data_IF_895522662815
#
_entry.id   IF_895522662815
#
_cell.length_a   1.000
_cell.length_b   1.000
_cell.length_c   1.000
_cell.angle_alpha   90.00
_cell.angle_beta   90.00
_cell.angle_gamma   90.00
#
_symmetry.space_group_name_H-M   'P 1'
#
loop_
_entity.id
_entity.type
_entity.pdbx_description
1 polymer ?
#
# COMPACT_ATOMS: atom_id res chain seq x y z
N UNK A 1 -11.99 11.72 0.90
CA UNK A 1 -12.17 11.03 2.42
C UNK A 1 -10.52 10.52 2.52
N UNK A 2 -10.29 10.34 3.86
CA UNK A 2 -9.94 8.84 4.51
C UNK A 2 -9.95 8.00 4.91
N UNK A 3 -10.53 6.70 4.44
CA UNK A 3 -11.01 5.52 5.20
C UNK A 3 -10.10 4.54 5.50
N UNK A 4 -10.35 3.73 6.56
CA UNK A 4 -9.45 2.09 6.79
C UNK A 4 -9.71 1.30 5.21
N UNK A 5 -8.13 0.59 5.14
CA UNK A 5 -8.39 -0.24 3.53
C UNK A 5 -9.75 -0.64 3.53
N UNK A 6 -10.06 -1.08 2.56
CA UNK A 6 -11.24 -1.97 2.29
C UNK A 6 -10.80 -3.09 1.18
N UNK A 7 -11.15 -4.46 1.22
CA UNK A 7 -11.06 -5.33 0.09
C UNK A 7 -11.32 -5.28 -1.60
N UNK A 8 -12.07 -3.83 -1.87
CA UNK A 8 -12.41 -3.45 -3.02
C UNK A 8 -11.75 -2.81 -3.25
N UNK A 9 -11.01 -1.51 -2.60
CA UNK A 9 -9.99 -0.62 -2.72
C UNK A 9 -8.47 -1.48 -2.99
N UNK A 10 -8.11 -2.21 -1.99
CA UNK A 10 -7.35 -3.05 -1.63
C UNK A 10 -6.73 -4.03 -3.62
N UNK A 11 -7.50 -4.67 -3.48
CA UNK A 11 -7.90 -5.17 -5.47
C UNK A 11 -7.42 -4.55 -5.72
N UNK A 12 -8.12 -2.59 -6.16
CA UNK A 12 -7.73 -1.96 -7.37
C UNK A 12 -6.43 -1.36 -7.06
N UNK A 13 -5.79 -1.35 -5.91
CA UNK A 13 -4.29 -0.76 -6.07
C UNK A 13 -3.53 -1.34 -6.17
N UNK A 14 -3.91 -3.24 -6.12
CA UNK A 14 -2.97 -4.12 -6.09
C UNK A 14 -2.91 -4.38 -7.70
N UNK A 15 -3.53 -4.08 -8.30
CA UNK A 15 -3.72 -3.96 -10.24
C UNK A 15 -2.91 -2.68 -10.46
N UNK A 16 -2.22 -1.50 -9.81
CA UNK A 16 -2.08 -0.57 -10.35
C UNK A 16 -0.33 -1.10 -10.79
N UNK A 17 -0.03 -0.39 -11.79
CA UNK A 17 1.08 -0.67 -12.92
C UNK A 17 1.49 0.57 -12.63
N UNK A 18 3.05 0.96 -12.56
CA UNK A 18 3.70 1.97 -12.93
C UNK A 18 4.95 1.78 -13.54
N UNK A 19 5.52 2.75 -14.79
CA UNK A 19 6.44 2.33 -15.55
C UNK A 19 7.73 3.29 -15.41
N UNK A 20 9.13 2.90 -15.87
CA UNK A 20 9.93 3.22 -15.74
C UNK A 20 10.43 3.36 -14.42
N UNK A 21 11.60 4.83 -14.32
CA UNK A 21 11.43 4.96 -12.58
C UNK A 21 10.61 4.70 -11.20
N UNK A 22 9.51 4.48 -11.74
CA UNK A 22 8.14 4.32 -11.01
C UNK A 22 7.90 3.16 -10.75
N UNK A 23 8.83 2.04 -11.57
CA UNK A 23 7.86 0.56 -11.57
C UNK A 23 8.65 -0.12 -10.43
N UNK A 24 9.32 0.06 -9.17
CA UNK A 24 9.69 -0.02 -7.89
C UNK A 24 8.43 0.26 -7.01
N UNK A 25 7.26 1.13 -7.79
CA UNK A 25 5.95 1.23 -6.69
C UNK A 25 4.80 0.16 -7.22
N UNK A 26 5.46 -0.45 -8.17
CA UNK A 26 4.25 -1.59 -8.68
C UNK A 26 4.25 -2.91 -7.98
N UNK A 27 3.26 -3.28 -7.66
CA UNK A 27 2.89 -4.39 -6.76
C UNK A 27 2.82 -5.85 -7.31
N UNK A 28 3.12 -6.47 -6.76
CA UNK A 28 2.93 -8.56 -7.08
C UNK A 28 1.70 -8.30 -7.34
N UNK A 29 0.88 -8.72 -8.30
CA UNK A 29 -0.22 -9.16 -8.54
C UNK A 29 -0.35 -10.29 -8.15
N UNK A 30 -0.47 -10.24 -6.92
CA UNK A 30 -1.06 -12.02 -6.32
C UNK A 30 -2.04 -11.51 -5.03
N UNK A 31 -2.56 -12.50 -4.08
CA UNK A 31 -3.12 -12.63 -2.92
C UNK A 31 -2.43 -12.39 -2.22
N UNK A 32 -1.15 -12.13 -1.80
CA UNK A 32 -0.53 -11.87 -0.51
C UNK A 32 -0.24 -10.18 -0.70
N UNK A 33 -0.07 -9.65 -1.83
CA UNK A 33 -0.21 -7.87 -1.71
C UNK A 33 -1.42 -7.27 -1.68
N UNK A 34 -2.93 -8.36 -1.72
CA UNK A 34 -4.37 -7.89 -1.50
C UNK A 34 -3.89 -7.71 0.04
N UNK A 35 -3.65 -9.38 1.11
CA UNK A 35 -3.47 -9.19 2.31
C UNK A 35 -3.00 -8.29 2.84
N UNK A 36 -1.34 -8.13 2.40
CA UNK A 36 -0.75 -6.92 3.65
C UNK A 36 -1.01 -5.63 3.20
N UNK A 37 -2.47 -5.05 1.71
CA UNK A 37 -3.09 -3.93 2.34
C UNK A 37 -4.07 -3.89 3.24
N UNK A 38 -4.48 -5.22 3.28
CA UNK A 38 -5.84 -5.35 4.46
C UNK A 38 -5.33 -5.39 5.92
N UNK A 39 -3.99 -5.26 6.17
CA UNK A 39 -3.34 -4.98 7.88
C UNK A 39 -3.93 -3.82 7.90
N UNK A 40 -4.29 -3.95 9.00
CA UNK A 40 -4.95 -2.64 9.79
C UNK A 40 -4.41 -1.34 10.01
N UNK A 41 -3.30 -0.75 9.46
CA UNK A 41 -2.45 0.29 9.32
C UNK A 41 -2.18 0.75 7.55
N UNK A 42 -3.25 0.24 6.59
CA UNK A 42 -3.34 0.97 5.56
C UNK A 42 -4.87 1.49 5.48
N UNK A 43 -4.86 3.02 4.65
CA UNK A 43 -6.01 3.28 4.28
C UNK A 43 -5.85 3.90 2.84
N UNK A 44 -6.97 3.90 2.02
CA UNK A 44 -7.68 4.51 0.86
C UNK A 44 -8.25 6.42 1.07
N UNK A 45 -7.11 6.88 -0.02
CA UNK A 45 -7.97 8.39 -0.04
C UNK A 45 -8.72 8.19 -1.25
N UNK A 46 -9.58 8.78 -1.49
CA UNK A 46 -10.39 9.04 -2.19
C UNK A 46 -11.28 10.07 -2.30
N UNK A 47 -11.51 10.73 -3.37
CA UNK A 47 -11.88 11.98 -3.81
C UNK A 47 -13.62 12.17 -3.15
N UNK A 48 -14.44 13.11 -3.98
CA UNK A 48 -15.98 13.27 -3.46
C UNK A 48 -16.74 12.55 -3.83
N UNK A 49 -16.47 11.35 -4.95
CA UNK A 49 -17.33 10.45 -5.76
C UNK A 49 -16.80 9.43 -4.88
N UNK A 50 -15.97 8.99 -3.91
CA UNK A 50 -15.79 7.82 -3.51
C UNK A 50 -14.73 7.10 -4.63
N UNK A 51 -13.92 7.50 -5.44
CA UNK A 51 -12.99 7.03 -6.58
C UNK A 51 -12.03 7.29 -5.57
N UNK A 52 -10.81 6.16 -6.01
CA UNK A 52 -9.27 5.83 -5.30
C UNK A 52 -8.80 6.91 -6.02
N UNK A 53 -7.61 7.59 -5.07
CA UNK A 53 -6.77 8.54 -5.68
C UNK A 53 -5.72 7.75 -4.96
N UNK A 54 -5.69 7.56 -3.70
CA UNK A 54 -4.16 7.17 -3.35
C UNK A 54 -4.66 6.04 -2.17
N UNK A 55 -3.58 5.66 -1.66
CA UNK A 55 -3.43 4.76 -0.26
C UNK A 55 -2.08 5.27 0.22
N UNK A 56 -1.92 5.06 1.78
CA UNK A 56 -0.84 5.07 2.74
C UNK A 56 -1.00 4.78 3.92
N UNK A 57 0.23 3.90 4.30
CA UNK A 57 0.65 3.61 5.99
C UNK A 57 1.01 3.95 6.73
N UNK A 58 0.46 4.01 7.90
CA UNK A 58 1.82 3.89 8.85
C UNK A 58 2.13 3.28 10.00
N UNK A 59 3.42 3.17 10.97
CA UNK A 59 3.23 1.96 11.47
C UNK A 59 4.19 1.45 11.23
N UNK A 60 4.18 -0.08 12.03
CA UNK A 60 5.25 -0.92 11.57
C UNK A 60 4.86 -1.35 9.88
N UNK A 61 4.33 -1.09 9.13
CA UNK A 61 3.97 -1.49 7.86
C UNK A 61 5.18 -0.20 7.06
N UNK A 62 4.67 0.82 7.97
CA UNK A 62 6.13 1.81 7.10
C UNK A 62 7.29 2.04 7.85
N UNK A 63 7.76 1.52 8.98
CA UNK A 63 8.85 1.58 9.46
C UNK A 63 10.07 1.09 8.51
N UNK A 64 11.01 1.42 8.61
CA UNK A 64 12.06 1.01 7.14
C UNK A 64 13.34 0.58 8.99
N UNK A 65 13.35 -1.00 8.60
CA UNK A 65 14.33 -1.74 9.48
C UNK A 65 15.57 -1.14 10.19
N UNK A 66 15.24 -0.63 11.12
CA UNK A 66 16.88 -0.14 11.60
C UNK A 66 17.77 -0.94 12.36
N UNK A 67 18.49 -1.77 11.27
CA UNK A 67 19.49 -2.67 11.67
C UNK A 67 20.97 -2.31 10.81
N UNK A 68 21.85 -1.19 11.15
CA UNK A 68 23.07 -1.90 10.53
C UNK A 68 23.42 -3.23 10.16
N UNK A 69 23.78 -3.59 9.30
CA UNK A 69 24.81 -4.72 9.00
C UNK A 69 25.47 -4.95 9.18
N UNK A 70 25.77 -4.93 10.74
CA UNK A 70 27.26 -5.24 11.42
C UNK A 70 27.76 -4.83 12.57
N UNK A 71 26.71 -4.01 13.31
CA UNK A 71 26.41 -4.04 14.85
C UNK A 71 26.58 -4.63 15.41
N UNK A 72 27.93 -4.97 16.39
CA UNK A 72 28.56 -5.86 17.59
C UNK A 72 27.82 -7.09 17.47
#
# INVERSE_FOLDING_TARGET
MIIPMSIVYASQISEWIYENEYSIYTFHQNDDTVKELMKGEYYACLDRYNDLLGYFCFGKSAQIPTIEKGGL
#
